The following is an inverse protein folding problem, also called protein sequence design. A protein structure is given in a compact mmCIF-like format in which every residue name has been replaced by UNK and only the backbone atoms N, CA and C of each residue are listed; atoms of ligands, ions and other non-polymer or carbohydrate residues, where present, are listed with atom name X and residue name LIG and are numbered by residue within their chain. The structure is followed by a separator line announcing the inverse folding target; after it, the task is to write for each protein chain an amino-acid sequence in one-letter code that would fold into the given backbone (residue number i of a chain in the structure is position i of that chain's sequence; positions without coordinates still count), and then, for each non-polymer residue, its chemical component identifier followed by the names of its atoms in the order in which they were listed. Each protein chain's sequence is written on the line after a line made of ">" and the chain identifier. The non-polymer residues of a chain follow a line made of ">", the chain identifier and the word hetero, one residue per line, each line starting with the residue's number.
data_IF_356915196442
#
_entry.id   IF_356915196442
#
_cell.length_a   1.000
_cell.length_b   1.000
_cell.length_c   1.000
_cell.angle_alpha   90.00
_cell.angle_beta   90.00
_cell.angle_gamma   90.00
#
_symmetry.space_group_name_H-M   'P 1'
#
loop_
_entity.id
_entity.type
_entity.pdbx_description
1 polymer ?
#
# COMPACT_ATOMS: atom_id res chain seq x y z
N UNK A 1 -14.04 26.76 -19.10
CA UNK A 1 -12.79 26.67 -17.47
C UNK A 1 -12.99 25.14 -17.61
N UNK A 2 -12.80 23.77 -18.36
CA UNK A 2 -12.91 23.10 -18.29
C UNK A 2 -11.65 21.97 -17.80
N UNK A 3 -11.30 21.71 -16.49
CA UNK A 3 -10.28 20.82 -16.02
C UNK A 3 -11.67 20.23 -14.74
N UNK A 4 -11.42 19.01 -14.32
CA UNK A 4 -10.02 17.88 -14.87
C UNK A 4 -10.69 16.61 -14.98
N UNK A 5 -10.99 16.00 -15.86
CA UNK A 5 -11.14 14.71 -15.99
C UNK A 5 -10.18 13.75 -16.82
N UNK A 6 -9.05 14.12 -16.30
CA UNK A 6 -7.47 13.53 -17.28
C UNK A 6 -7.16 13.01 -15.66
N UNK A 7 -7.30 12.86 -14.23
CA UNK A 7 -6.56 12.29 -13.32
C UNK A 7 -7.15 10.96 -12.91
N UNK A 8 -8.27 10.29 -13.24
CA UNK A 8 -8.68 9.33 -12.65
C UNK A 8 -7.85 8.24 -13.04
N UNK A 9 -7.38 7.90 -14.40
CA UNK A 9 -6.97 6.92 -14.94
C UNK A 9 -5.65 6.74 -14.55
N UNK A 10 -4.71 7.74 -14.36
CA UNK A 10 -3.65 7.78 -14.07
C UNK A 10 -3.36 6.91 -12.62
N UNK A 11 -4.55 7.57 -11.70
CA UNK A 11 -4.05 7.46 -10.06
C UNK A 11 -4.38 5.81 -10.14
N UNK A 12 -5.79 5.06 -10.90
CA UNK A 12 -5.53 3.51 -11.12
C UNK A 12 -4.32 2.73 -11.59
N UNK A 13 -3.35 3.10 -12.37
CA UNK A 13 -2.58 2.38 -12.69
C UNK A 13 -1.45 2.66 -11.73
N UNK A 14 -0.53 3.20 -11.06
CA UNK A 14 -0.24 3.82 -10.71
C UNK A 14 -0.01 2.93 -9.05
N UNK A 15 -1.64 3.30 -8.50
CA UNK A 15 -1.86 2.16 -7.24
C UNK A 15 -1.58 0.47 -7.22
N UNK A 16 -2.09 -0.16 -8.80
CA UNK A 16 -1.29 -1.20 -9.34
C UNK A 16 -0.29 -1.64 -8.84
N UNK A 17 0.86 -0.45 -9.62
CA UNK A 17 2.46 -0.97 -9.34
C UNK A 17 2.90 -0.96 -7.99
N UNK A 18 2.09 0.36 -7.33
CA UNK A 18 2.71 0.06 -5.81
C UNK A 18 1.89 -0.88 -5.30
N UNK A 19 1.34 -1.37 -5.18
CA UNK A 19 0.41 -3.06 -4.19
C UNK A 19 1.30 -3.79 -4.62
N UNK A 20 1.75 -4.32 -6.21
CA UNK A 20 2.57 -5.00 -6.79
C UNK A 20 3.74 -5.48 -5.50
N UNK A 21 4.73 -4.14 -5.81
CA UNK A 21 6.20 -3.71 -5.25
C UNK A 21 5.47 -4.20 -3.48
N UNK A 22 4.36 -4.01 -2.85
CA UNK A 22 4.02 -4.27 -1.41
C UNK A 22 3.95 -6.16 -1.43
N UNK A 23 3.41 -6.31 -2.36
CA UNK A 23 3.01 -7.91 -1.93
C UNK A 23 3.99 -8.52 -2.47
N UNK A 24 5.12 -8.02 -3.47
CA UNK A 24 6.59 -8.96 -3.49
C UNK A 24 7.59 -8.86 -2.59
N UNK A 25 7.59 -7.97 -2.04
CA UNK A 25 8.47 -7.21 -0.75
C UNK A 25 7.87 -8.01 0.29
N UNK A 26 6.49 -7.91 1.10
CA UNK A 26 5.65 -9.16 1.97
C UNK A 26 6.38 -10.40 1.76
N UNK A 27 6.28 -11.09 -0.14
CA UNK A 27 6.55 -12.16 -0.19
C UNK A 27 7.75 -12.86 0.17
N UNK A 28 8.65 -11.60 -0.12
CA UNK A 28 10.19 -12.37 0.45
C UNK A 28 10.96 -11.82 1.69
N UNK A 29 10.00 -11.12 2.27
CA UNK A 29 10.55 -10.93 4.13
C UNK A 29 9.32 -10.80 4.83
N UNK A 30 8.19 -11.51 4.59
CA UNK A 30 7.26 -11.82 5.33
C UNK A 30 6.22 -11.17 5.94
N UNK A 31 6.70 -10.06 6.24
CA UNK A 31 6.12 -8.85 6.74
C UNK A 31 6.45 -7.51 6.32
N UNK A 32 5.35 -6.49 6.29
CA UNK A 32 5.87 -4.91 5.87
C UNK A 32 5.30 -4.44 7.05
N UNK A 33 5.88 -3.19 7.30
CA UNK A 33 5.28 -2.00 8.15
C UNK A 33 5.15 -0.77 7.54
N UNK A 34 4.43 0.17 7.83
CA UNK A 34 4.36 1.09 7.33
C UNK A 34 5.52 2.03 6.75
N UNK A 35 6.64 2.31 7.71
CA UNK A 35 7.59 2.17 7.38
C UNK A 35 8.32 2.20 6.35
N UNK A 36 8.50 0.57 6.01
CA UNK A 36 8.73 0.15 4.82
C UNK A 36 8.07 0.31 3.81
N UNK A 37 6.84 0.45 4.11
CA UNK A 37 5.99 1.14 2.64
C UNK A 37 6.22 2.24 1.94
N UNK A 38 6.46 3.13 3.44
CA UNK A 38 6.90 4.92 2.87
C UNK A 38 8.36 4.64 1.77
N UNK A 39 9.40 3.77 2.59
CA UNK A 39 10.76 3.68 2.27
C UNK A 39 10.71 2.86 0.62
N UNK A 40 9.48 1.86 0.27
CA UNK A 40 9.81 0.97 -0.55
C UNK A 40 9.54 1.58 -1.95
N UNK A 41 8.37 2.56 -1.68
CA UNK A 41 7.54 3.62 -2.54
C UNK A 41 7.72 4.92 -2.41
N UNK A 42 8.95 5.49 -1.96
CA UNK A 42 9.28 6.86 -1.58
C UNK A 42 8.08 7.50 -1.68
N UNK A 43 7.21 7.17 -0.97
CA UNK A 43 5.73 8.03 -0.91
C UNK A 43 5.65 8.59 1.11
N UNK A 44 5.21 9.81 0.62
CA UNK A 44 4.62 9.93 2.28
C UNK A 44 3.35 8.88 3.48
N UNK A 45 3.95 9.66 4.62
CA UNK A 45 3.53 8.29 5.47
C UNK A 45 1.87 8.24 5.50
N UNK A 46 1.19 9.38 4.51
CA UNK A 46 0.32 9.50 4.62
C UNK A 46 -1.10 8.73 3.37
N UNK A 47 0.15 8.79 2.39
CA UNK A 47 0.21 8.31 1.07
C UNK A 47 0.23 6.49 1.44
N UNK A 48 1.26 6.55 1.94
CA UNK A 48 1.42 4.87 2.40
C UNK A 48 0.32 3.81 2.96
N UNK A 49 -0.26 4.72 4.20
CA UNK A 49 -1.16 4.57 5.05
C UNK A 49 -2.55 4.18 3.90
N UNK A 50 -2.94 5.18 2.93
CA UNK A 50 -4.14 4.87 1.87
C UNK A 50 -3.71 3.64 0.94
N UNK A 51 -2.69 3.68 0.78
CA UNK A 51 -2.39 2.44 -0.37
C UNK A 51 -2.30 0.86 0.79
N UNK A 52 -1.73 1.06 1.86
CA UNK A 52 -2.08 0.12 2.85
C UNK A 52 -3.29 -0.75 3.24
N UNK A 53 -4.30 1.02 3.46
CA UNK A 53 -5.56 0.85 3.68
C UNK A 53 -6.84 -0.14 2.53
N UNK A 54 -6.65 0.53 1.25
CA UNK A 54 -7.05 -0.30 -0.15
C UNK A 54 -6.51 -1.34 0.02
N UNK A 55 -5.65 -2.09 0.34
CA UNK A 55 -5.42 -3.11 0.38
C UNK A 55 -5.44 -4.66 1.08
N UNK A 56 -5.73 -3.70 2.21
CA UNK A 56 -6.55 -4.43 3.37
C UNK A 56 -7.49 -4.89 3.05
N UNK A 57 -8.29 -3.52 2.71
CA UNK A 57 -9.87 -3.15 1.79
C UNK A 57 -10.47 -4.25 0.90
N UNK A 58 -9.14 -4.81 0.07
CA UNK A 58 -9.04 -5.44 -0.77
C UNK A 58 -8.57 -6.86 -0.72
N UNK A 59 -8.92 -7.23 0.85
CA UNK A 59 -7.89 -8.62 1.31
C UNK A 59 -7.00 -8.84 0.75
N UNK A 60 -5.76 -8.53 0.12
CA UNK A 60 -4.73 -8.07 -0.41
C UNK A 60 -3.71 -8.41 1.17
N UNK A 61 -3.83 -7.95 2.13
CA UNK A 61 -2.78 -7.80 3.09
C UNK A 61 -4.06 -8.06 4.64
N UNK A 62 -3.30 -8.64 5.38
CA UNK A 62 -3.63 -8.33 6.82
C UNK A 62 -3.17 -7.85 7.88
N UNK A 63 -3.76 -6.84 8.49
CA UNK A 63 -2.98 -6.11 9.60
C UNK A 63 -3.00 -7.28 10.92
N UNK A 64 -2.08 -7.34 11.32
CA UNK A 64 -1.09 -8.06 12.40
C UNK A 64 -0.21 -7.15 13.45
N UNK A 65 -0.96 -7.81 14.96
CA UNK A 65 -0.48 -6.81 16.42
C UNK A 65 -1.48 -5.40 16.36
N UNK A 66 -1.14 -4.88 17.01
CA UNK A 66 -1.64 -3.76 18.05
C UNK A 66 -0.24 -2.94 18.34
N UNK A 67 -0.96 -1.57 18.37
CA UNK A 67 -0.07 -0.09 18.79
C UNK A 67 1.23 -0.11 18.34
N UNK A 68 2.70 -1.01 18.99
CA UNK A 68 4.32 -0.38 18.56
C UNK A 68 4.19 -1.72 17.91
N UNK A 69 3.62 -3.00 18.09
CA UNK A 69 3.78 -4.09 16.60
C UNK A 69 3.00 -4.08 15.50
N UNK A 70 2.51 -2.97 15.15
CA UNK A 70 1.71 -3.37 13.95
C UNK A 70 2.36 -3.11 12.93
N UNK A 71 2.13 -4.92 12.04
CA UNK A 71 2.92 -5.07 11.12
C UNK A 71 1.53 -5.65 9.83
N UNK A 72 1.95 -5.45 8.44
CA UNK A 72 1.06 -6.39 7.85
C UNK A 72 1.79 -7.65 6.72
N UNK A 73 0.94 -8.87 7.18
CA UNK A 73 1.38 -10.05 6.12
C UNK A 73 0.10 -9.83 4.90
N UNK A 74 0.97 -11.01 3.98
CA UNK A 74 -0.54 -11.38 3.01
C UNK A 74 -1.83 -11.85 3.48
N UNK A 75 -2.65 -11.78 3.06
CA UNK A 75 -3.89 -12.09 3.44
C UNK A 75 -3.75 -13.16 2.23
N UNK A 76 -3.79 -14.51 2.55
CA UNK A 76 -4.41 -15.66 1.74
C UNK A 76 -5.75 -16.04 1.57
#
# INVERSE_FOLDING_TARGET
>A
MECDTQITVKVEKQLRDEEDKILEYVRIHGVITKNNVVELLEVSASTATRVIRKMVKANLLKQNGKARNTHYTISE
#
